data_IF_818007215816
#
_entry.id   IF_818007215816
#
_cell.length_a   1.000
_cell.length_b   1.000
_cell.length_c   1.000
_cell.angle_alpha   90.00
_cell.angle_beta   90.00
_cell.angle_gamma   90.00
#
_symmetry.space_group_name_H-M   'P 1'
#
loop_
_entity.id
_entity.type
_entity.pdbx_description
1 polymer ?
#
# COMPACT_ATOMS: atom_id res chain seq x y z
N UNK A 1 28.25 -4.54 -35.47
CA UNK A 1 27.89 -5.48 -34.37
C UNK A 1 26.54 -4.00 -33.96
N UNK A 2 25.57 -3.84 -34.46
CA UNK A 2 24.61 -2.66 -34.07
C UNK A 2 23.23 -3.11 -33.13
N UNK A 3 23.48 -2.56 -32.18
CA UNK A 3 22.50 -2.92 -30.83
C UNK A 3 21.29 -2.17 -31.29
N UNK A 4 20.07 -3.04 -31.38
CA UNK A 4 18.68 -2.90 -32.02
C UNK A 4 18.63 -1.32 -31.50
N UNK A 5 18.34 -0.92 -30.76
CA UNK A 5 17.96 0.09 -30.02
C UNK A 5 18.20 1.74 -31.13
N UNK A 6 18.93 1.50 -32.06
CA UNK A 6 18.74 3.01 -33.03
C UNK A 6 18.67 2.35 -34.43
N UNK A 7 18.36 1.70 -35.14
CA UNK A 7 18.08 0.79 -36.35
C UNK A 7 17.02 -0.06 -36.24
N UNK A 8 16.31 -0.19 -35.61
CA UNK A 8 14.93 -0.96 -35.51
C UNK A 8 14.46 -0.95 -34.45
N UNK A 9 12.94 -1.51 -34.67
CA UNK A 9 11.42 -0.88 -33.93
C UNK A 9 11.17 -2.78 -34.22
N UNK A 10 11.18 -3.35 -33.15
CA UNK A 10 10.44 -4.87 -32.78
C UNK A 10 8.98 -4.82 -32.20
N UNK A 11 8.17 -5.65 -32.43
CA UNK A 11 7.28 -5.97 -31.57
C UNK A 11 6.76 -7.43 -32.06
N UNK A 12 6.45 -8.20 -31.48
CA UNK A 12 5.38 -9.43 -31.44
C UNK A 12 4.35 -9.95 -30.87
N UNK A 13 4.06 -11.12 -31.73
CA UNK A 13 2.59 -11.30 -31.07
C UNK A 13 1.86 -12.89 -31.19
N UNK A 14 1.17 -13.23 -30.23
CA UNK A 14 0.93 -14.42 -30.32
C UNK A 14 -0.46 -14.92 -31.05
N UNK A 15 -0.46 -15.95 -31.76
CA UNK A 15 -0.96 -15.91 -33.01
C UNK A 15 -1.36 -18.03 -33.04
N UNK A 16 -1.86 -18.29 -33.48
CA UNK A 16 -2.30 -19.97 -34.06
C UNK A 16 -1.22 -20.74 -34.31
N UNK A 17 -0.35 -20.46 -34.88
CA UNK A 17 0.99 -20.83 -35.58
C UNK A 17 2.03 -20.40 -34.42
N UNK A 18 2.01 -19.75 -33.07
CA UNK A 18 3.17 -19.21 -32.76
C UNK A 18 3.15 -17.81 -32.58
N UNK A 19 4.37 -17.53 -32.25
CA UNK A 19 4.92 -16.19 -32.08
C UNK A 19 5.55 -15.85 -32.96
N UNK A 20 4.76 -14.76 -33.52
CA UNK A 20 5.10 -14.03 -35.05
C UNK A 20 5.64 -12.79 -34.61
N UNK A 21 7.04 -12.59 -34.97
CA UNK A 21 7.83 -11.65 -34.62
C UNK A 21 8.52 -10.37 -35.69
N UNK A 22 8.63 -9.38 -35.33
CA UNK A 22 8.19 -8.55 -36.87
C UNK A 22 9.69 -7.48 -36.21
N UNK A 23 9.86 -7.13 -37.15
CA UNK A 23 11.44 -5.63 -36.93
C UNK A 23 11.71 -5.08 -38.08
N UNK A 24 11.10 -3.27 -37.99
CA UNK A 24 10.86 -2.50 -39.02
C UNK A 24 12.50 -2.21 -38.84
N UNK A 25 12.75 -1.62 -39.98
CA UNK A 25 14.28 -0.96 -39.95
C UNK A 25 13.29 0.65 -40.27
N UNK A 26 14.48 1.76 -39.59
CA UNK A 26 13.95 3.11 -39.77
C UNK A 26 14.52 3.66 -40.65
N UNK A 27 15.34 3.12 -41.37
CA UNK A 27 16.42 3.65 -42.12
C UNK A 27 15.09 3.78 -43.79
N UNK A 28 15.29 2.80 -44.29
CA UNK A 28 14.13 2.85 -45.28
C UNK A 28 13.08 2.10 -45.65
N UNK A 29 12.14 1.62 -44.53
CA UNK A 29 11.46 1.17 -43.79
C UNK A 29 11.05 -0.56 -43.89
N UNK A 30 11.78 -1.11 -44.30
CA UNK A 30 12.16 -2.54 -44.40
C UNK A 30 11.70 -3.34 -43.29
N UNK A 31 10.62 -4.43 -43.94
CA UNK A 31 9.80 -5.15 -42.79
C UNK A 31 10.70 -6.86 -42.86
N UNK A 32 10.92 -6.94 -41.85
CA UNK A 32 11.20 -8.44 -41.19
C UNK A 32 10.65 -9.25 -40.43
N UNK A 33 10.20 -10.55 -40.79
CA UNK A 33 9.39 -10.96 -39.98
C UNK A 33 9.59 -12.96 -39.83
N UNK A 34 9.16 -13.59 -38.60
CA UNK A 34 9.66 -15.06 -38.54
C UNK A 34 8.38 -15.18 -37.41
N UNK A 35 8.10 -16.39 -37.95
CA UNK A 35 7.44 -16.97 -36.79
C UNK A 35 8.13 -17.96 -36.34
N UNK A 36 8.07 -17.86 -34.39
CA UNK A 36 8.56 -19.07 -33.98
C UNK A 36 7.72 -19.71 -32.89
N UNK A 37 7.95 -21.28 -33.30
CA UNK A 37 7.13 -22.66 -32.41
C UNK A 37 7.61 -22.94 -31.37
N UNK A 38 7.18 -23.70 -30.67
CA UNK A 38 7.50 -24.16 -29.45
C UNK A 38 8.54 -25.67 -30.03
N UNK A 39 8.59 -26.14 -30.78
CA UNK A 39 9.40 -26.50 -31.50
C UNK A 39 11.02 -26.43 -32.21
N UNK A 40 11.09 -24.61 -32.33
CA UNK A 40 11.88 -24.05 -32.71
C UNK A 40 12.71 -23.62 -31.50
N UNK A 41 12.40 -24.06 -30.62
CA UNK A 41 13.08 -23.85 -29.10
C UNK A 41 14.65 -24.68 -29.07
N UNK A 42 15.77 -24.06 -29.09
CA UNK A 42 16.99 -24.52 -28.97
C UNK A 42 17.30 -25.45 -27.90
N UNK A 43 17.47 -27.12 -28.38
CA UNK A 43 17.78 -28.04 -27.39
C UNK A 43 18.69 -27.75 -26.08
N UNK A 44 19.45 -26.54 -26.15
CA UNK A 44 20.53 -26.21 -25.26
C UNK A 44 19.53 -25.75 -23.85
N UNK A 45 17.97 -24.78 -24.30
CA UNK A 45 17.51 -24.49 -23.23
C UNK A 45 17.03 -25.46 -22.55
N UNK A 46 16.92 -25.18 -21.22
CA UNK A 46 16.44 -26.04 -19.94
C UNK A 46 15.15 -25.90 -19.95
N UNK A 47 14.41 -24.95 -20.67
CA UNK A 47 12.84 -24.45 -20.27
C UNK A 47 12.01 -25.09 -21.31
N UNK A 48 10.74 -25.28 -20.47
CA UNK A 48 9.27 -25.78 -21.55
C UNK A 48 9.34 -24.80 -23.08
N UNK A 49 8.71 -25.14 -24.10
CA UNK A 49 8.67 -24.27 -25.10
C UNK A 49 7.64 -23.17 -24.72
N UNK A 50 6.65 -23.29 -24.10
CA UNK A 50 5.66 -22.52 -23.98
C UNK A 50 6.53 -20.78 -23.17
N UNK A 51 7.49 -21.45 -22.62
CA UNK A 51 8.29 -20.22 -21.70
C UNK A 51 9.45 -20.10 -22.34
N UNK A 52 10.11 -20.66 -22.75
CA UNK A 52 10.78 -19.68 -24.35
C UNK A 52 9.69 -18.74 -25.14
N UNK A 53 8.85 -19.38 -25.82
CA UNK A 53 8.21 -18.07 -26.59
C UNK A 53 7.59 -16.85 -25.55
N UNK A 54 7.38 -17.20 -24.12
CA UNK A 54 6.91 -16.37 -23.58
C UNK A 54 8.38 -15.70 -22.87
N UNK A 55 9.38 -15.72 -23.83
CA UNK A 55 10.70 -14.74 -22.90
C UNK A 55 10.55 -14.30 -24.28
N UNK A 56 10.71 -14.47 -25.39
CA UNK A 56 11.01 -13.98 -26.77
C UNK A 56 9.85 -12.63 -27.01
N UNK A 57 8.68 -13.41 -26.06
CA UNK A 57 7.38 -12.16 -26.85
C UNK A 57 7.87 -11.65 -25.55
N UNK A 58 8.15 -11.01 -24.05
CA UNK A 58 8.66 -10.21 -23.24
C UNK A 58 9.89 -9.36 -23.87
N UNK A 59 10.57 -10.09 -24.42
CA UNK A 59 11.84 -9.15 -24.93
C UNK A 59 11.60 -8.39 -26.37
N UNK A 60 10.55 -8.83 -27.15
CA UNK A 60 9.99 -7.79 -28.47
C UNK A 60 8.91 -6.83 -27.81
N UNK A 61 7.89 -8.05 -27.17
CA UNK A 61 7.28 -6.34 -27.13
C UNK A 61 6.81 -5.36 -25.44
N UNK A 62 8.31 -5.74 -24.60
CA UNK A 62 8.17 -5.09 -23.96
C UNK A 62 9.63 -4.31 -23.48
N UNK A 63 10.74 -5.11 -24.20
CA UNK A 63 11.88 -4.10 -24.47
C UNK A 63 12.13 -2.63 -25.45
N UNK A 64 11.07 -2.67 -25.75
CA UNK A 64 10.76 -1.56 -27.11
C UNK A 64 10.13 -0.57 -26.52
N UNK A 65 9.57 -0.46 -25.43
CA UNK A 65 9.46 0.34 -23.82
C UNK A 65 10.21 0.73 -23.20
N UNK A 66 10.59 2.01 -22.94
CA UNK A 66 12.02 2.75 -22.49
C UNK A 66 12.15 2.46 -20.49
N UNK A 67 11.25 1.34 -20.24
CA UNK A 67 11.15 1.00 -18.84
C UNK A 67 12.09 -0.14 -18.75
N UNK A 68 12.73 -0.09 -18.37
CA UNK A 68 13.72 -1.64 -17.57
C UNK A 68 13.28 -2.64 -18.09
N UNK A 69 14.46 -3.20 -18.63
CA UNK A 69 13.51 -4.76 -18.35
C UNK A 69 13.99 -5.79 -17.70
N UNK A 70 12.30 -5.90 -17.64
CA UNK A 70 12.73 -6.96 -16.43
C UNK A 70 13.31 -8.51 -16.89
N UNK A 71 13.72 -8.29 -18.16
CA UNK A 71 14.32 -9.47 -18.72
C UNK A 71 15.84 -9.19 -19.24
N UNK A 72 16.68 -10.25 -18.27
CA UNK A 72 17.83 -10.10 -18.76
C UNK A 72 18.34 -10.52 -20.20
N UNK A 73 17.69 -10.37 -21.32
CA UNK A 73 17.83 -10.60 -22.84
C UNK A 73 18.34 -9.77 -23.60
N UNK A 74 19.03 -9.40 -24.07
CA UNK A 74 19.52 -8.24 -25.02
C UNK A 74 19.48 -8.67 -26.63
N UNK A 75 18.81 -8.36 -27.60
CA UNK A 75 18.81 -8.48 -29.13
C UNK A 75 20.33 -7.72 -29.52
N UNK A 76 20.95 -8.13 -30.44
CA UNK A 76 21.54 -8.11 -31.39
C UNK A 76 21.07 -8.43 -33.01
N UNK A 77 21.23 -7.37 -34.10
CA UNK A 77 21.44 -7.58 -35.21
C UNK A 77 22.32 -7.53 -36.19
N UNK A 78 22.23 -8.38 -37.05
CA UNK A 78 23.54 -8.63 -38.00
C UNK A 78 22.92 -8.52 -39.56
N UNK A 79 22.99 -7.59 -40.58
CA UNK A 79 22.29 -7.66 -41.66
C UNK A 79 23.15 -7.80 -42.76
N UNK A 80 22.10 -9.00 -43.71
CA UNK A 80 22.81 -8.93 -45.13
C UNK A 80 21.64 -8.62 -45.91
N UNK A 81 22.20 -8.43 -47.12
CA UNK A 81 21.51 -7.58 -48.38
C UNK A 81 20.01 -7.86 -48.30
N UNK A 82 19.68 -9.39 -48.27
CA UNK A 82 18.31 -9.71 -48.25
C UNK A 82 17.70 -10.58 -46.85
N UNK A 83 18.18 -10.69 -45.49
CA UNK A 83 17.40 -11.38 -44.57
C UNK A 83 19.05 -10.52 -43.45
N UNK A 84 18.11 -10.26 -42.12
CA UNK A 84 19.13 -10.01 -40.77
C UNK A 84 18.95 -11.41 -39.78
N UNK A 85 20.24 -11.34 -39.22
CA UNK A 85 20.81 -12.42 -38.45
C UNK A 85 20.45 -11.69 -37.11
N UNK A 86 19.15 -12.30 -36.70
CA UNK A 86 18.85 -12.11 -34.86
C UNK A 86 19.65 -13.05 -34.08
N UNK A 87 20.04 -12.43 -32.78
CA UNK A 87 20.93 -13.02 -31.79
C UNK A 87 20.27 -12.21 -30.48
N UNK A 88 19.51 -13.45 -29.31
CA UNK A 88 19.34 -12.85 -28.25
C UNK A 88 20.48 -13.32 -27.29
N UNK A 89 21.10 -12.69 -26.23
CA UNK A 89 21.54 -13.23 -24.98
C UNK A 89 21.02 -13.06 -23.97
N UNK A 90 21.18 -13.80 -23.16
CA UNK A 90 21.08 -13.55 -21.45
C UNK A 90 22.18 -13.03 -20.60
N UNK A 91 21.87 -12.19 -20.02
CA UNK A 91 23.05 -11.80 -19.32
C UNK A 91 22.59 -12.80 -17.63
N UNK A 92 23.32 -13.54 -17.25
CA UNK A 92 23.37 -14.46 -15.90
C UNK A 92 24.91 -14.77 -15.73
N UNK A 93 24.64 -14.33 -13.81
CA UNK A 93 25.74 -13.56 -13.13
C UNK A 93 27.10 -13.60 -13.91
N UNK A 94 26.57 -12.47 -14.38
CA UNK A 94 27.84 -11.88 -14.94
C UNK A 94 28.81 -12.54 -16.56
N UNK A 95 28.21 -13.54 -17.00
CA UNK A 95 28.03 -14.53 -18.15
C UNK A 95 27.13 -14.56 -19.43
N UNK A 96 27.22 -13.59 -20.69
CA UNK A 96 26.78 -13.48 -21.91
C UNK A 96 26.98 -14.56 -22.38
N UNK A 97 25.71 -15.47 -22.20
CA UNK A 97 25.07 -16.67 -22.83
C UNK A 97 24.16 -16.52 -23.94
N UNK A 98 24.42 -17.33 -25.14
CA UNK A 98 23.36 -17.19 -26.07
C UNK A 98 22.12 -17.67 -26.20
N UNK A 99 20.93 -16.98 -25.95
CA UNK A 99 19.64 -17.64 -25.81
C UNK A 99 19.18 -18.22 -26.97
N UNK A 100 19.17 -17.43 -28.08
CA UNK A 100 18.46 -18.03 -29.14
C UNK A 100 19.08 -17.14 -30.23
N UNK A 101 19.16 -17.64 -31.95
CA UNK A 101 19.29 -16.80 -33.00
C UNK A 101 18.89 -17.52 -34.30
N UNK A 102 18.70 -16.54 -34.61
CA UNK A 102 18.11 -17.22 -36.11
C UNK A 102 18.03 -15.91 -37.46
N UNK A 103 17.66 -16.38 -38.75
CA UNK A 103 17.35 -15.07 -39.71
C UNK A 103 16.32 -15.09 -39.67
N UNK A 104 15.98 -13.47 -40.54
CA UNK A 104 14.37 -13.15 -41.07
C UNK A 104 14.77 -12.83 -42.37
N UNK A 105 13.90 -13.09 -43.16
CA UNK A 105 13.94 -12.76 -44.64
C UNK A 105 13.34 -11.10 -44.63
N UNK A 106 13.59 -10.35 -45.48
CA UNK A 106 12.68 -8.93 -46.00
C UNK A 106 11.69 -9.64 -46.40
N UNK A 107 10.52 -9.07 -45.95
CA UNK A 107 9.17 -9.08 -46.24
C UNK A 107 8.91 -8.78 -47.72
N UNK A 108 8.57 -9.49 -48.38
CA UNK A 108 8.43 -8.79 -49.88
C UNK A 108 7.25 -7.83 -50.63
N UNK A 109 5.94 -8.61 -49.49
CA UNK A 109 4.68 -7.49 -48.96
C UNK A 109 4.55 -6.58 -47.80
N UNK A 110 5.28 -6.06 -47.81
CA UNK A 110 5.57 -5.07 -46.14
C UNK A 110 3.84 -4.16 -46.00
N UNK A 111 3.53 -4.26 -47.49
CA UNK A 111 2.35 -3.36 -47.32
C UNK A 111 1.08 -3.84 -46.37
N UNK A 112 1.13 -5.27 -46.86
CA UNK A 112 -0.02 -5.99 -46.44
C UNK A 112 0.16 -6.45 -44.87
N UNK A 113 1.20 -6.52 -44.80
CA UNK A 113 1.37 -7.31 -43.32
C UNK A 113 1.32 -5.90 -42.41
N UNK A 114 2.10 -5.12 -42.48
CA UNK A 114 1.95 -3.65 -42.26
C UNK A 114 0.18 -3.37 -41.59
N UNK A 115 -0.12 -3.14 -42.48
CA UNK A 115 -1.89 -3.42 -42.76
C UNK A 115 -2.45 -4.45 -41.28
N UNK A 116 -2.08 -5.63 -41.22
CA UNK A 116 -2.35 -6.49 -40.72
C UNK A 116 -1.89 -5.87 -39.00
N UNK A 117 -0.55 -5.77 -39.27
CA UNK A 117 -0.17 -5.24 -37.66
C UNK A 117 -0.46 -4.08 -36.83
N UNK A 118 -0.68 -3.08 -37.87
CA UNK A 118 -1.88 -1.81 -37.52
C UNK A 118 -3.53 -2.56 -36.83
N UNK A 119 -3.67 -3.18 -37.27
CA UNK A 119 -5.02 -3.53 -36.69
C UNK A 119 -5.20 -4.51 -35.61
N UNK A 120 -3.81 -5.20 -35.04
CA UNK A 120 -3.92 -6.07 -34.04
C UNK A 120 -3.25 -5.28 -33.08
N UNK A 121 -2.35 -3.57 -33.08
CA UNK A 121 -2.23 -2.81 -32.49
C UNK A 121 -3.07 -2.21 -32.42
N UNK A 122 -4.00 -1.52 -32.93
CA UNK A 122 -5.31 -0.93 -32.57
C UNK A 122 -6.35 -1.84 -31.58
N UNK A 123 -6.49 -3.07 -31.71
CA UNK A 123 -7.10 -3.83 -31.12
C UNK A 123 -6.88 -3.96 -29.89
N UNK A 124 -5.86 -4.50 -29.63
CA UNK A 124 -4.71 -4.17 -28.60
C UNK A 124 -4.84 -2.96 -27.51
N UNK A 125 -4.82 -1.81 -28.00
CA UNK A 125 -4.90 -0.81 -27.25
C UNK A 125 -6.53 -0.84 -27.30
N UNK A 126 -7.18 -0.69 -27.83
CA UNK A 126 -8.79 -0.27 -27.70
C UNK A 126 -8.69 -1.38 -26.68
N UNK A 127 -8.47 -2.69 -26.57
CA UNK A 127 -8.46 -3.56 -25.10
C UNK A 127 -7.85 -2.71 -23.65
N UNK A 128 -6.89 -2.37 -23.80
CA UNK A 128 -5.69 -2.01 -22.52
C UNK A 128 -7.20 -0.47 -22.88
N UNK A 129 -7.24 0.39 -23.33
CA UNK A 129 -8.15 1.69 -22.91
C UNK A 129 -9.45 1.17 -22.36
N UNK A 130 -9.96 0.29 -22.59
CA UNK A 130 -11.34 -0.30 -22.17
C UNK A 130 -10.96 -0.27 -20.93
N UNK A 131 -9.90 -1.74 -20.46
CA UNK A 131 -9.26 -1.84 -19.26
C UNK A 131 -9.30 -0.50 -17.91
N UNK A 132 -8.67 0.16 -18.91
CA UNK A 132 -8.50 1.38 -18.12
C UNK A 132 -8.87 2.21 -17.71
N UNK A 133 -10.06 2.56 -18.15
CA UNK A 133 -11.06 2.90 -18.08
C UNK A 133 -12.14 2.14 -17.20
N UNK A 134 -12.51 0.67 -16.99
CA UNK A 134 -12.90 0.03 -16.21
C UNK A 134 -12.35 0.06 -14.91
N UNK A 135 -10.92 0.32 -15.16
CA UNK A 135 -10.35 0.31 -13.09
C UNK A 135 -10.39 2.13 -12.55
N UNK A 136 -10.72 2.40 -13.56
CA UNK A 136 -10.83 4.54 -13.11
C UNK A 136 -12.40 4.29 -12.24
N UNK A 137 -13.20 4.17 -13.12
CA UNK A 137 -14.58 4.12 -12.79
C UNK A 137 -14.42 2.93 -11.75
N UNK A 138 -13.85 1.69 -10.97
CA UNK A 138 -13.85 0.75 -10.10
C UNK A 138 -12.86 1.67 -8.88
N UNK A 139 -12.16 2.75 -9.30
CA UNK A 139 -11.24 3.79 -8.26
C UNK A 139 -12.12 4.29 -7.57
N UNK A 140 -12.93 4.88 -9.04
CA UNK A 140 -13.76 5.94 -8.03
C UNK A 140 -15.06 5.52 -7.04
N UNK A 141 -15.86 4.36 -7.49
CA UNK A 141 -16.60 3.43 -6.55
C UNK A 141 -15.94 3.45 -5.29
N UNK A 142 -14.44 3.21 -5.09
CA UNK A 142 -13.90 2.56 -4.22
C UNK A 142 -13.39 4.12 -3.10
N UNK A 143 -13.58 4.86 -3.72
CA UNK A 143 -12.96 6.67 -3.00
C UNK A 143 -14.17 6.63 -2.69
N UNK A 144 -15.70 6.46 -3.59
CA UNK A 144 -16.82 6.46 -3.25
C UNK A 144 -17.40 5.75 -1.76
N UNK A 145 -17.04 4.96 -1.49
CA UNK A 145 -17.71 3.88 -0.84
C UNK A 145 -16.61 4.29 0.47
N UNK A 146 -14.96 4.14 0.40
CA UNK A 146 -14.47 4.96 1.66
C UNK A 146 -15.16 6.30 2.32
N UNK A 147 -15.00 7.39 1.54
CA UNK A 147 -15.63 8.48 2.38
C UNK A 147 -17.25 8.54 2.98
N UNK A 148 -17.89 7.18 2.36
CA UNK A 148 -19.46 6.92 2.96
C UNK A 148 -19.18 6.22 4.60
N UNK A 149 -18.14 5.65 4.29
CA UNK A 149 -17.50 4.39 5.64
C UNK A 149 -17.22 5.44 6.26
N UNK A 150 -16.01 6.62 6.59
CA UNK A 150 -16.10 7.59 7.39
C UNK A 150 -16.38 8.49 7.49
N UNK A 151 -17.59 8.98 7.00
CA UNK A 151 -18.96 9.15 7.57
C UNK A 151 -19.70 8.79 8.47
N UNK A 152 -20.05 7.07 8.16
CA UNK A 152 -20.68 6.53 9.24
C UNK A 152 -20.05 6.21 10.19
N UNK A 153 -18.59 5.91 10.25
CA UNK A 153 -17.64 6.10 11.53
C UNK A 153 -17.73 7.71 11.99
N UNK A 154 -17.41 8.68 11.70
CA UNK A 154 -17.60 9.67 12.16
C UNK A 154 -18.79 10.12 12.95
N UNK A 155 -19.94 9.51 12.63
CA UNK A 155 -21.49 9.53 13.25
C UNK A 155 -21.56 8.51 14.32
N UNK A 156 -20.98 7.26 14.51
CA UNK A 156 -21.11 6.17 15.11
C UNK A 156 -19.93 7.05 16.46
N UNK A 157 -19.19 7.91 16.17
CA UNK A 157 -17.82 8.12 16.89
C UNK A 157 -18.63 8.87 17.88
N UNK A 158 -19.71 10.18 17.32
CA UNK A 158 -20.39 11.19 17.82
C UNK A 158 -21.44 10.50 18.43
N UNK A 159 -22.42 9.39 18.27
CA UNK A 159 -23.35 9.04 19.00
C UNK A 159 -22.44 8.68 20.32
N UNK A 160 -21.11 7.48 20.47
CA UNK A 160 -20.79 6.86 21.41
C UNK A 160 -20.37 8.14 22.42
N UNK A 161 -19.96 8.91 22.14
CA UNK A 161 -19.32 10.17 22.69
C UNK A 161 -20.27 11.03 23.51
N UNK A 162 -21.89 10.90 22.65
CA UNK A 162 -23.22 11.95 23.38
C UNK A 162 -23.57 10.41 24.70
N UNK A 163 -23.47 9.22 24.52
CA UNK A 163 -24.10 8.43 25.40
C UNK A 163 -23.05 8.04 26.32
N UNK A 164 -22.26 7.99 25.85
CA UNK A 164 -20.91 8.37 27.14
C UNK A 164 -20.81 9.45 27.96
N UNK A 165 -20.96 10.71 27.59
CA UNK A 165 -21.49 12.16 28.39
C UNK A 165 -22.86 12.26 29.52
N UNK A 166 -23.77 11.62 28.37
CA UNK A 166 -24.84 11.21 28.97
C UNK A 166 -25.06 10.19 30.26
N UNK A 167 -24.36 9.31 29.88
CA UNK A 167 -23.69 8.24 31.14
C UNK A 167 -23.11 8.45 32.23
N UNK A 168 -22.12 9.44 32.12
CA UNK A 168 -20.73 10.10 33.04
C UNK A 168 -22.02 10.94 33.91
N UNK A 169 -22.74 11.94 33.09
CA UNK A 169 -23.42 13.26 33.63
C UNK A 169 -24.31 12.16 35.07
N UNK A 170 -25.66 11.03 34.90
CA UNK A 170 -26.04 10.30 35.35
C UNK A 170 -25.57 9.47 36.82
N UNK A 171 -24.56 9.45 35.83
CA UNK A 171 -23.36 8.47 37.14
C UNK A 171 -22.94 10.10 38.39
N UNK A 172 -22.67 10.78 38.16
CA UNK A 172 -22.01 11.61 39.11
C UNK A 172 -23.41 12.51 39.70
N UNK A 173 -24.35 12.49 38.92
CA UNK A 173 -25.85 13.07 39.86
C UNK A 173 -26.10 12.09 41.01
N UNK A 174 -26.05 10.93 40.83
CA UNK A 174 -26.64 9.50 41.64
C UNK A 174 -25.14 9.85 42.91
N UNK A 175 -23.98 9.76 42.50
CA UNK A 175 -23.07 9.75 43.25
C UNK A 175 -23.36 11.11 44.31
N UNK A 176 -23.23 12.12 44.06
CA UNK A 176 -23.90 13.65 44.64
C UNK A 176 -25.33 13.53 45.25
N UNK A 177 -25.91 12.72 45.07
CA UNK A 177 -26.94 12.18 46.05
C UNK A 177 -26.96 11.57 46.86
N UNK A 178 -26.09 10.63 46.50
CA UNK A 178 -25.39 9.64 47.60
C UNK A 178 -24.85 10.33 48.83
N UNK A 179 -23.72 11.05 48.41
CA UNK A 179 -22.92 12.12 49.07
C UNK A 179 -23.80 13.05 50.08
N UNK A 180 -24.91 13.44 49.46
CA UNK A 180 -25.89 14.42 49.75
C UNK A 180 -26.21 13.80 51.48
N UNK A 181 -26.74 12.45 50.72
CA UNK A 181 -27.27 11.55 51.66
C UNK A 181 -26.46 10.77 53.22
N UNK A 182 -25.18 10.90 53.05
CA UNK A 182 -24.28 9.97 53.72
C UNK A 182 -24.15 11.28 54.69
N UNK A 183 -23.78 12.77 54.34
CA UNK A 183 -23.91 14.05 54.90
C UNK A 183 -25.00 13.81 55.94
N UNK A 184 -26.26 13.82 55.55
CA UNK A 184 -27.37 14.01 56.32
C UNK A 184 -27.52 12.55 57.28
N UNK A 185 -26.94 11.53 56.76
CA UNK A 185 -27.20 10.71 57.88
C UNK A 185 -26.02 10.76 58.68
N UNK A 186 -25.10 11.28 58.66
CA UNK A 186 -23.38 11.85 59.79
C UNK A 186 -24.36 12.63 60.67
N UNK A 187 -24.92 14.28 60.05
CA UNK A 187 -25.51 15.12 60.72
C UNK A 187 -26.19 14.88 61.67
N UNK A 188 -27.78 13.95 61.56
CA UNK A 188 -28.25 13.21 62.69
C UNK A 188 -27.76 12.30 63.47
N UNK A 189 -26.70 12.12 63.01
CA UNK A 189 -25.69 10.49 64.06
C UNK A 189 -24.90 11.62 65.25
N UNK A 190 -24.58 12.94 64.84
CA UNK A 190 -23.90 13.88 65.64
C UNK A 190 -24.81 14.76 66.16
N UNK A 191 -26.11 14.65 66.38
CA UNK A 191 -27.28 15.25 67.01
C UNK A 191 -26.57 15.28 68.81
N UNK A 192 -26.33 16.43 69.66
CA UNK A 192 -25.87 15.75 70.54
C UNK A 192 -26.22 15.08 72.16
N UNK A 193 -25.52 14.38 72.50
CA UNK A 193 -25.33 13.99 73.43
C UNK A 193 -25.04 15.04 74.39
N UNK A 194 -25.79 16.54 74.70
CA UNK A 194 -25.70 17.35 75.51
C UNK A 194 -26.13 17.18 76.71
N UNK A 195 -25.55 16.43 77.74
CA UNK A 195 -25.74 16.56 79.39
C UNK A 195 -24.53 17.83 80.12
N UNK A 196 -25.06 18.85 80.06
CA UNK A 196 -24.70 19.49 81.40
C UNK A 196 -23.47 19.16 82.10
N UNK A 197 -22.40 20.25 81.75
CA UNK A 197 -21.67 21.10 82.87
C UNK A 197 -21.41 22.60 82.91
N UNK A 198 -22.21 23.29 83.32
CA UNK A 198 -21.37 24.96 83.26
C UNK A 198 -20.79 24.89 85.00
N UNK A 199 -19.64 24.94 85.10
CA UNK A 199 -19.59 26.19 85.75
C UNK A 199 -18.00 26.31 85.53
N UNK A 200 -17.86 27.41 86.33
CA UNK A 200 -16.28 28.39 86.64
C UNK A 200 -14.96 28.68 85.69
N UNK A 201 -14.72 29.75 85.59
CA UNK A 201 -13.40 30.62 85.21
C UNK A 201 -12.77 31.03 86.25
N UNK A 202 -11.96 31.73 86.05
CA UNK A 202 -10.41 31.84 85.67
C UNK A 202 -9.43 31.63 86.75
N UNK A 203 -8.31 31.37 85.94
CA UNK A 203 -6.61 31.44 86.88
C UNK A 203 -5.62 31.67 85.58
N UNK A 204 -4.58 32.91 86.17
CA UNK A 204 -3.95 32.94 85.20
C UNK A 204 -2.68 32.18 85.04
N UNK A 205 -1.79 31.89 84.01
CA UNK A 205 -0.83 32.31 83.62
C UNK A 205 0.02 31.56 82.39
N UNK A 206 0.91 32.84 81.87
CA UNK A 206 1.94 32.75 80.83
C UNK A 206 2.54 31.09 80.35
N UNK A 207 2.53 30.84 79.20
CA UNK A 207 3.95 30.78 78.52
C UNK A 207 3.73 30.31 76.88
N UNK A 208 4.57 30.74 76.36
CA UNK A 208 4.70 30.65 75.07
C UNK A 208 5.20 29.10 74.68
N UNK A 209 4.71 28.59 73.05
CA UNK A 209 5.05 28.15 72.07
C UNK A 209 4.83 27.48 71.13
N UNK A 210 5.15 28.09 69.72
CA UNK A 210 5.08 27.43 68.74
C UNK A 210 4.62 25.75 68.22
N UNK A 211 3.35 25.12 67.83
CA UNK A 211 3.79 24.62 66.93
C UNK A 211 2.25 24.40 65.88
N UNK A 212 2.36 24.72 64.70
CA UNK A 212 1.83 24.28 63.48
C UNK A 212 1.73 22.97 63.20
N UNK A 213 0.38 22.29 63.60
CA UNK A 213 0.28 20.78 62.96
C UNK A 213 -1.06 21.03 61.86
N UNK A 214 -0.69 20.87 60.61
CA UNK A 214 -1.30 20.64 59.56
C UNK A 214 -2.36 19.47 59.55
N UNK A 215 -4.13 19.44 59.36
CA UNK A 215 -4.49 18.34 59.49
C UNK A 215 -5.07 18.27 58.04
N UNK A 216 -4.99 19.01 56.91
CA UNK A 216 -6.05 19.43 56.08
C UNK A 216 -5.10 18.84 54.52
N UNK A 217 -4.31 17.81 54.61
CA UNK A 217 -3.82 17.21 53.73
C UNK A 217 -3.88 15.63 53.16
N UNK A 218 -5.16 14.86 53.87
CA UNK A 218 -5.59 14.05 53.61
C UNK A 218 -6.36 13.63 52.39
N UNK A 219 -7.01 15.16 51.83
CA UNK A 219 -7.96 15.16 50.47
C UNK A 219 -7.56 14.95 49.31
N UNK A 220 -6.06 15.42 49.12
CA UNK A 220 -5.70 15.59 47.69
C UNK A 220 -5.04 14.61 47.45
N UNK A 221 -4.41 13.27 48.22
CA UNK A 221 -3.94 12.52 47.67
C UNK A 221 -5.09 11.60 46.76
N UNK A 222 -6.05 11.74 47.18
CA UNK A 222 -6.79 11.24 46.19
C UNK A 222 -6.71 11.10 44.57
N UNK A 223 -6.40 12.22 44.38
CA UNK A 223 -6.65 12.72 43.26
C UNK A 223 -5.51 12.77 42.08
N UNK A 224 -4.56 11.97 42.94
CA UNK A 224 -3.76 11.87 41.87
C UNK A 224 -2.71 10.21 41.99
N UNK A 225 -3.86 9.40 42.47
CA UNK A 225 -3.64 8.27 42.06
C UNK A 225 -3.61 7.79 40.81
N UNK A 226 -4.77 8.55 39.61
CA UNK A 226 -4.64 7.96 38.68
C UNK A 226 -3.79 8.93 37.44
N UNK A 227 -2.73 9.64 38.24
CA UNK A 227 -2.42 10.51 36.79
C UNK A 227 -0.96 9.85 36.11
N UNK A 228 -0.64 9.04 36.52
CA UNK A 228 0.41 8.27 36.19
C UNK A 228 0.05 7.03 35.69
N UNK A 229 -1.27 6.90 35.30
CA UNK A 229 -1.90 5.08 34.60
C UNK A 229 -1.39 5.88 33.39
N UNK A 230 -0.42 4.81 32.30
CA UNK A 230 -0.41 5.47 30.56
C UNK A 230 -1.58 5.57 29.95
N UNK A 231 -2.79 6.52 29.69
CA UNK A 231 -3.60 6.37 28.84
C UNK A 231 -2.70 5.94 27.41
N UNK A 232 -3.16 4.64 27.41
CA UNK A 232 -2.77 3.95 26.27
C UNK A 232 -3.82 4.59 24.88
N UNK A 233 -3.58 5.46 24.59
CA UNK A 233 -3.79 6.31 23.88
C UNK A 233 -3.44 5.59 21.83
N UNK A 234 -4.42 4.60 21.74
CA UNK A 234 -4.72 3.97 20.59
C UNK A 234 -5.67 4.32 19.58
N UNK A 235 -4.77 5.98 19.53
CA UNK A 235 -5.00 6.85 17.86
C UNK A 235 -3.74 6.63 17.78
N UNK A 236 -3.47 5.52 16.82
CA UNK A 236 -2.46 5.16 15.60
C UNK A 236 -3.34 6.22 14.67
N UNK A 237 -3.47 7.44 13.88
CA UNK A 237 -3.72 7.87 12.89
C UNK A 237 -3.22 7.07 11.64
N UNK A 238 -4.09 6.37 10.56
CA UNK A 238 -3.87 5.95 9.49
C UNK A 238 -2.50 5.99 8.67
N UNK A 239 -2.06 7.78 8.93
CA UNK A 239 -0.95 7.89 8.15
C UNK A 239 0.85 7.50 9.18
N UNK A 240 0.42 7.24 10.23
CA UNK A 240 1.65 6.56 11.02
C UNK A 240 1.72 4.84 10.55
N UNK A 241 0.49 3.94 10.00
CA UNK A 241 0.88 2.61 9.63
C UNK A 241 1.61 2.85 8.57
N UNK A 242 0.96 3.42 7.35
CA UNK A 242 1.65 3.64 6.09
C UNK A 242 3.20 4.19 6.09
N UNK A 243 3.70 4.68 6.95
CA UNK A 243 5.37 5.48 6.81
C UNK A 243 5.92 4.11 7.93
N UNK A 244 5.57 3.28 8.16
CA UNK A 244 6.61 2.30 9.01
C UNK A 244 6.60 0.48 8.42
N UNK A 245 5.70 0.79 7.33
CA UNK A 245 5.04 -0.62 6.70
C UNK A 245 6.31 -1.10 5.42
N UNK A 246 7.25 -0.30 4.57
CA UNK A 246 7.77 -0.41 3.77
C UNK A 246 9.09 -1.27 3.84
N UNK A 247 9.73 -2.17 5.25
CA UNK A 247 10.59 -2.65 5.18
C UNK A 247 10.43 -4.16 5.54
N UNK A 248 9.28 -4.14 6.00
CA UNK A 248 8.92 -6.00 6.83
C UNK A 248 7.96 -6.70 6.02
N UNK A 249 7.72 -6.00 5.18
CA UNK A 249 6.54 -7.06 4.09
C UNK A 249 7.51 -7.58 2.79
N UNK A 250 8.38 -7.25 2.86
CA UNK A 250 9.42 -7.51 2.03
C UNK A 250 10.25 -8.89 1.88
N UNK A 251 10.55 -9.23 2.84
CA UNK A 251 11.31 -10.61 3.19
C UNK A 251 10.45 -11.69 3.78
N UNK A 252 9.08 -11.71 3.22
CA UNK A 252 8.28 -12.73 3.18
C UNK A 252 7.30 -13.20 1.85
N UNK A 253 8.06 -12.83 1.10
CA UNK A 253 7.60 -13.19 -0.59
C UNK A 253 9.10 -13.97 -1.19
#
# INVERSE_FOLDING_TARGET
MKEVGVAYVGDSFFGSEGLHIILWRYEDGALYEVIRRESDKPRSLTCSGEEYLRSLHSTFHHACSTASPTTDLSVSVQEDENEIVVSIREDRDGMNLRFDSWSMPRCTNSTSTEAAMRRRWCAEFAVKEDKALALRRRVEELEELVRSSDALVTKAIAAKNDVESTLIHKCVALLNEKKAKIKSLQSSSKAPSRRDHADSAPDDSDDDKHASTDEDDEAEEASQAYSHLPVSQTHVTAKQVLDGADDDFLDML
#
